data_IF_413030471799
#
_entry.id   IF_413030471799
#
_cell.length_a   1.000
_cell.length_b   1.000
_cell.length_c   1.000
_cell.angle_alpha   90.00
_cell.angle_beta   90.00
_cell.angle_gamma   90.00
#
_symmetry.space_group_name_H-M   'P 1'
#
loop_
_entity.id
_entity.type
_entity.pdbx_description
1 polymer ?
#
# COMPACT_ATOMS: atom_id res chain seq x y z
N UNK A 1 0.09 -8.14 7.97
CA UNK A 1 0.65 -7.61 7.02
C UNK A 1 1.90 -7.09 7.89
N UNK A 2 3.26 -6.94 7.02
CA UNK A 2 4.17 -5.89 7.38
C UNK A 2 4.98 -5.45 6.53
N UNK A 3 5.53 -4.34 7.46
CA UNK A 3 6.59 -3.59 6.70
C UNK A 3 8.24 -3.72 7.11
N UNK A 4 9.25 -2.75 5.89
CA UNK A 4 10.73 -3.13 6.45
C UNK A 4 10.91 -1.40 6.21
N UNK A 5 11.70 -1.51 7.23
CA UNK A 5 12.48 0.65 7.56
C UNK A 5 13.69 0.18 6.29
N UNK A 6 13.83 1.51 5.72
CA UNK A 6 14.03 1.99 4.59
C UNK A 6 15.03 3.41 5.08
N UNK A 7 16.44 3.09 5.02
CA UNK A 7 17.59 4.00 5.52
C UNK A 7 18.63 4.12 4.74
N UNK A 8 18.90 5.57 3.71
CA UNK A 8 20.01 5.94 3.11
C UNK A 8 19.65 4.78 1.65
N UNK A 9 18.75 4.28 1.00
CA UNK A 9 18.59 3.32 0.01
C UNK A 9 18.83 2.18 0.19
N UNK A 10 18.54 1.87 1.63
CA UNK A 10 18.95 0.14 2.29
C UNK A 10 17.57 -0.16 3.42
N UNK A 11 17.86 -1.36 2.99
CA UNK A 11 16.90 -2.11 3.73
C UNK A 11 18.11 -1.94 5.40
N UNK A 12 17.50 -1.81 6.29
CA UNK A 12 18.12 -2.09 7.89
C UNK A 12 17.94 -2.87 8.80
N UNK A 13 16.57 -3.75 7.99
CA UNK A 13 16.75 -5.85 8.89
C UNK A 13 15.61 -5.10 9.90
N UNK A 14 15.12 -3.64 10.23
CA UNK A 14 13.96 -3.62 10.91
C UNK A 14 12.65 -3.93 10.20
N UNK A 15 11.94 -4.45 11.38
CA UNK A 15 10.80 -5.10 10.37
C UNK A 15 9.37 -4.71 11.42
N UNK A 16 8.40 -4.10 10.68
CA UNK A 16 7.45 -3.75 11.68
C UNK A 16 6.46 -4.61 11.23
N UNK A 17 5.55 -4.68 12.03
CA UNK A 17 3.92 -5.57 12.19
C UNK A 17 2.75 -4.80 12.17
N UNK A 18 2.10 -5.25 11.63
CA UNK A 18 0.40 -4.44 11.58
C UNK A 18 0.77 -2.54 11.31
N UNK A 19 1.61 -2.77 9.92
CA UNK A 19 1.58 -1.74 9.58
C UNK A 19 0.60 -0.62 9.20
N UNK A 20 0.32 1.08 9.47
CA UNK A 20 -0.64 1.21 9.33
C UNK A 20 -0.31 2.88 8.46
N UNK A 21 -0.99 3.27 7.31
CA UNK A 21 -0.72 4.40 6.77
C UNK A 21 -1.66 5.22 6.47
N UNK A 22 -2.23 6.63 6.98
CA UNK A 22 -3.76 7.09 6.44
C UNK A 22 -3.58 8.15 5.80
N UNK A 23 -4.03 9.55 5.23
CA UNK A 23 -3.94 10.76 4.97
C UNK A 23 -5.84 10.97 4.13
N UNK A 24 -5.84 12.19 3.92
CA UNK A 24 -6.72 12.53 2.46
C UNK A 24 -6.65 11.71 1.59
N UNK A 25 -7.55 11.30 0.73
CA UNK A 25 -6.99 10.80 -0.54
C UNK A 25 -6.72 11.42 -1.34
N UNK A 26 -6.90 12.70 -1.95
CA UNK A 26 -6.43 13.48 -2.68
C UNK A 26 -4.39 14.06 -2.40
N UNK A 27 -4.86 14.34 -0.97
CA UNK A 27 -2.97 14.49 -0.61
C UNK A 27 -2.01 13.37 -0.63
N UNK A 28 -2.55 12.01 -0.57
CA UNK A 28 -1.76 10.74 -0.84
C UNK A 28 -1.42 10.70 -1.68
N UNK A 29 -2.73 10.93 -2.54
CA UNK A 29 -2.15 10.06 -4.10
C UNK A 29 -1.23 11.15 -5.40
N UNK A 30 -1.85 12.61 -4.72
CA UNK A 30 -0.63 13.80 -4.96
C UNK A 30 0.80 14.00 -4.58
N UNK A 31 1.15 12.80 -3.15
CA UNK A 31 2.29 12.73 -2.88
C UNK A 31 3.13 11.92 -3.68
N UNK A 32 2.26 11.09 -4.71
CA UNK A 32 3.39 9.51 -5.04
C UNK A 32 3.80 10.45 -6.48
N UNK A 33 5.05 10.11 -5.75
CA UNK A 33 6.73 10.29 -6.92
C UNK A 33 7.35 9.84 -7.95
N UNK A 34 6.64 8.37 -7.62
CA UNK A 34 7.55 7.31 -8.45
C UNK A 34 6.01 5.89 -8.42
N UNK A 35 6.63 5.45 -9.99
CA UNK A 35 6.18 3.89 -9.92
C UNK A 35 6.73 3.27 -10.97
N UNK A 36 6.81 1.82 -10.14
CA UNK A 36 7.82 1.14 -11.24
C UNK A 36 7.36 0.26 -12.17
N UNK A 37 8.30 0.34 -13.50
CA UNK A 37 7.95 -0.52 -14.47
C UNK A 37 6.75 -1.38 -14.63
N UNK A 38 6.63 -1.51 -16.05
CA UNK A 38 5.76 -2.76 -16.16
C UNK A 38 5.81 -4.18 -15.93
N UNK A 39 7.32 -4.41 -15.89
CA UNK A 39 7.95 -5.34 -15.25
C UNK A 39 7.53 -6.32 -13.87
N UNK A 40 7.41 -4.65 -13.16
CA UNK A 40 7.01 -5.39 -11.52
C UNK A 40 5.56 -5.27 -11.20
N UNK A 41 4.89 -4.70 -12.64
CA UNK A 41 3.56 -4.72 -12.30
C UNK A 41 2.81 -5.87 -12.47
N UNK A 42 1.62 -6.05 -11.47
CA UNK A 42 1.31 -7.44 -11.31
C UNK A 42 -0.30 -7.72 -10.70
N UNK A 43 -1.37 -8.11 -11.12
CA UNK A 43 -2.24 -8.49 -10.32
C UNK A 43 -2.37 -8.92 -9.71
N UNK A 44 -2.87 -8.61 -8.35
CA UNK A 44 -2.89 -9.34 -7.34
C UNK A 44 -4.82 -9.74 -6.81
N UNK A 45 -4.43 -11.13 -6.57
CA UNK A 45 -6.17 -11.49 -6.60
C UNK A 45 -6.78 -11.46 -5.26
N UNK A 46 -7.67 -11.20 -5.06
CA UNK A 46 -8.41 -11.20 -3.66
C UNK A 46 -9.65 -11.45 -3.95
N UNK A 47 -10.05 -12.79 -2.73
CA UNK A 47 -10.96 -13.68 -2.49
C UNK A 47 -12.55 -13.15 -2.44
N UNK A 48 -12.85 -11.55 -2.50
CA UNK A 48 -13.39 -10.50 -2.33
C UNK A 48 -13.03 -9.57 -2.60
N UNK A 49 -14.33 -8.47 -3.13
CA UNK A 49 -14.62 -7.38 -3.05
C UNK A 49 -14.37 -6.69 -2.02
N UNK A 50 -14.98 -7.23 -0.67
CA UNK A 50 -14.98 -6.54 0.37
C UNK A 50 -16.25 -5.11 0.89
N UNK A 51 -16.79 -4.84 -0.26
CA UNK A 51 -17.57 -3.81 -0.40
C UNK A 51 -19.19 -4.38 -0.01
N UNK A 52 -20.30 -3.30 0.37
CA UNK A 52 -21.36 -3.43 0.72
C UNK A 52 -22.27 -3.85 2.42
N UNK A 53 -23.20 -3.32 1.88
CA UNK A 53 -23.55 -4.15 3.16
C UNK A 53 -25.43 -4.27 3.27
N UNK A 54 -25.51 -5.82 2.78
CA UNK A 54 -24.64 -6.87 2.94
C UNK A 54 -23.52 -7.22 2.01
N UNK A 55 -22.80 -7.73 2.48
CA UNK A 55 -21.34 -7.90 2.09
C UNK A 55 -21.34 -8.82 0.81
N UNK A 56 -20.99 -8.07 -0.67
CA UNK A 56 -20.56 -8.22 -1.96
C UNK A 56 -19.55 -8.97 -2.11
N UNK A 57 -19.90 -10.72 -2.49
CA UNK A 57 -18.56 -11.31 -3.18
C UNK A 57 -18.46 -11.80 -4.68
N UNK A 58 -17.47 -11.52 -4.87
CA UNK A 58 -16.77 -11.92 -6.19
C UNK A 58 -15.59 -12.00 -6.42
N UNK A 59 -14.84 -12.77 -7.42
CA UNK A 59 -13.36 -12.67 -8.01
C UNK A 59 -12.90 -11.13 -8.36
N UNK A 60 -12.10 -10.38 -7.41
CA UNK A 60 -11.45 -9.54 -8.33
C UNK A 60 -9.97 -9.55 -7.76
N UNK A 61 -9.38 -8.37 -8.69
CA UNK A 61 -8.14 -8.60 -9.17
C UNK A 61 -7.64 -7.05 -9.06
N UNK A 62 -6.66 -6.31 -8.62
CA UNK A 62 -6.24 -5.45 -8.88
C UNK A 62 -5.11 -4.90 -8.85
N UNK A 63 -4.66 -4.46 -9.94
CA UNK A 63 -3.28 -4.56 -11.17
C UNK A 63 -2.49 -3.38 -10.32
N UNK A 64 -1.45 -3.27 -9.62
CA UNK A 64 -0.33 -3.10 -8.85
C UNK A 64 0.78 -3.25 -9.28
N UNK A 65 1.67 -1.76 -9.21
CA UNK A 65 3.25 -1.41 -9.23
C UNK A 65 3.54 -1.08 -7.70
N UNK A 66 5.01 -1.55 -7.50
CA UNK A 66 5.13 -0.59 -6.40
C UNK A 66 5.65 0.94 -6.53
N UNK A 67 4.96 1.74 -5.54
CA UNK A 67 4.97 2.98 -5.61
C UNK A 67 5.70 3.52 -4.40
N UNK A 68 6.35 5.14 -4.69
CA UNK A 68 6.62 5.66 -3.55
C UNK A 68 5.94 6.85 -3.79
N UNK A 69 5.44 6.79 -2.16
CA UNK A 69 4.80 8.18 -1.59
C UNK A 69 5.59 9.18 -0.38
N UNK A 70 5.54 10.19 -0.64
CA UNK A 70 5.83 11.10 0.22
C UNK A 70 5.31 11.79 1.37
N UNK A 71 6.05 11.99 2.78
CA UNK A 71 5.60 12.55 3.29
C UNK A 71 3.87 12.22 4.01
N UNK A 72 3.78 10.61 3.63
CA UNK A 72 2.61 9.38 4.43
C UNK A 72 2.49 9.71 5.90
N UNK A 73 1.69 10.08 6.46
CA UNK A 73 1.35 9.59 7.78
C UNK A 73 1.62 8.02 8.00
N UNK A 74 2.47 7.32 8.82
CA UNK A 74 2.62 6.39 9.44
C UNK A 74 2.48 5.94 10.34
N UNK A 75 1.85 4.47 11.33
CA UNK A 75 1.16 4.50 12.53
C UNK A 75 -0.11 5.28 13.32
N UNK A 76 -0.55 4.41 13.99
CA UNK A 76 -1.64 5.48 14.76
C UNK A 76 -1.29 6.55 15.64
N UNK A 77 -1.59 7.82 16.10
CA UNK A 77 -1.90 8.47 16.78
C UNK A 77 -2.48 7.67 17.94
N UNK A 78 -1.57 7.70 18.76
CA UNK A 78 -2.07 7.22 20.64
C UNK A 78 -2.87 8.67 20.55
#
# INVERSE_FOLDING_TARGET
EIAYEIKGGRLTGKIFRNPVYYGTTVDFWNSCDGIANEKYWRVWGIPNCGKGQPIQVMHVGHGASPARFRKVKVGVVK
#
